data_IF_795017404604
#
_entry.id   IF_795017404604
#
_cell.length_a   1.000
_cell.length_b   1.000
_cell.length_c   1.000
_cell.angle_alpha   90.00
_cell.angle_beta   90.00
_cell.angle_gamma   90.00
#
_symmetry.space_group_name_H-M   'P 1'
#
loop_
_entity.id
_entity.type
_entity.pdbx_description
1 polymer ?
#
# COMPACT_ATOMS: atom_id res chain seq x y z
N UNK A 1 -15.29 10.38 -10.15
CA UNK A 1 -13.91 10.64 -8.87
C UNK A 1 -13.98 12.32 -9.76
N UNK A 2 -12.96 12.69 -8.40
CA UNK A 2 -12.49 13.62 -7.94
C UNK A 2 -11.00 13.81 -9.44
N UNK A 3 -10.91 15.03 -9.64
CA UNK A 3 -9.45 15.53 -10.71
C UNK A 3 -8.83 15.37 -9.52
N UNK A 4 -8.65 15.70 -8.31
CA UNK A 4 -7.49 16.03 -7.71
C UNK A 4 -7.21 14.18 -7.48
N UNK A 5 -8.08 13.14 -7.31
CA UNK A 5 -7.59 12.01 -7.48
C UNK A 5 -7.05 11.14 -8.47
N UNK A 6 -7.48 11.63 -9.77
CA UNK A 6 -6.85 10.99 -10.74
C UNK A 6 -5.26 11.42 -10.23
N UNK A 7 -5.45 12.46 -10.49
CA UNK A 7 -3.91 13.34 -10.70
C UNK A 7 -2.80 12.47 -9.79
N UNK A 8 -3.09 12.49 -8.15
CA UNK A 8 -2.40 11.74 -7.69
C UNK A 8 -2.35 10.13 -7.56
N UNK A 9 -3.26 9.79 -8.25
CA UNK A 9 -3.31 8.43 -8.97
C UNK A 9 -2.78 8.48 -10.19
N UNK A 10 -2.39 9.05 -10.93
CA UNK A 10 -1.46 9.21 -12.28
C UNK A 10 -0.06 9.50 -11.18
N UNK A 11 0.15 10.33 -9.83
CA UNK A 11 1.56 10.09 -9.87
C UNK A 11 2.23 9.35 -9.01
N UNK A 12 1.51 7.93 -8.34
CA UNK A 12 1.40 6.98 -8.15
C UNK A 12 2.26 6.36 -9.08
N UNK A 13 1.54 6.31 -10.22
CA UNK A 13 1.42 5.24 -11.02
C UNK A 13 3.21 5.80 -11.76
N UNK A 14 2.84 6.99 -12.12
CA UNK A 14 4.19 7.74 -12.58
C UNK A 14 5.39 7.03 -11.44
N UNK A 15 5.55 7.15 -10.16
CA UNK A 15 6.52 6.95 -9.04
C UNK A 15 7.13 5.69 -9.41
N UNK A 16 5.59 4.51 -9.57
CA UNK A 16 5.98 3.16 -9.39
C UNK A 16 6.52 2.50 -10.72
N UNK A 17 6.38 3.24 -11.67
CA UNK A 17 7.31 2.82 -13.21
C UNK A 17 8.76 3.81 -13.41
N UNK A 18 8.75 4.61 -12.36
CA UNK A 18 10.04 5.23 -12.59
C UNK A 18 10.93 4.21 -11.44
N UNK A 19 10.62 4.00 -10.25
CA UNK A 19 11.48 3.82 -9.16
C UNK A 19 11.55 2.19 -9.94
N UNK A 20 10.54 1.08 -10.68
CA UNK A 20 11.13 -0.56 -11.07
C UNK A 20 12.22 0.19 -12.02
N UNK A 21 11.67 0.98 -13.13
CA UNK A 21 13.42 1.61 -14.40
C UNK A 21 14.39 1.52 -13.78
N UNK A 22 14.21 2.58 -12.68
CA UNK A 22 16.00 2.82 -11.92
C UNK A 22 16.49 1.44 -11.05
N UNK A 23 15.37 0.75 -10.05
CA UNK A 23 15.74 -0.30 -9.25
C UNK A 23 16.58 -1.30 -10.84
N UNK A 24 15.74 -1.67 -11.93
CA UNK A 24 16.56 -2.82 -12.92
C UNK A 24 17.77 -2.17 -13.12
N UNK A 25 17.51 -1.04 -13.42
CA UNK A 25 18.98 -0.40 -13.67
C UNK A 25 20.32 -0.24 -12.79
N UNK A 26 19.86 -0.11 -11.57
CA UNK A 26 21.03 0.33 -10.69
C UNK A 26 21.02 -0.77 -9.52
N UNK A 27 20.29 -1.55 -9.59
CA UNK A 27 20.41 -2.88 -8.70
C UNK A 27 20.99 -4.11 -8.86
N UNK A 28 21.40 -4.98 -8.26
CA UNK A 28 21.41 -6.75 -8.06
C UNK A 28 19.66 -7.24 -8.35
N UNK A 29 18.76 -7.47 -9.11
CA UNK A 29 17.28 -7.65 -8.71
C UNK A 29 16.73 -8.26 -7.13
N UNK A 30 17.81 -8.53 -6.51
CA UNK A 30 17.77 -8.97 -4.91
C UNK A 30 16.81 -8.47 -4.43
N UNK A 31 15.38 -9.26 -3.87
CA UNK A 31 14.43 -8.53 -3.29
C UNK A 31 14.73 -7.75 -1.88
N UNK A 32 15.49 -7.71 -0.95
CA UNK A 32 15.75 -6.80 -0.06
C UNK A 32 16.88 -6.10 -0.36
N UNK A 33 17.55 -5.60 -1.47
CA UNK A 33 18.10 -4.63 -1.68
C UNK A 33 17.17 -3.17 -2.92
N UNK A 34 16.22 -3.95 -3.14
CA UNK A 34 14.73 -3.71 -3.85
C UNK A 34 14.08 -2.91 -2.46
N UNK A 35 13.82 -3.40 -1.81
CA UNK A 35 13.19 -2.84 -0.20
C UNK A 35 13.82 -1.82 0.43
N UNK A 36 14.97 -2.20 0.10
CA UNK A 36 15.62 -1.39 1.18
C UNK A 36 15.96 -0.05 0.42
N UNK A 37 16.08 0.44 -1.10
CA UNK A 37 15.90 1.61 -2.15
C UNK A 37 14.78 1.87 -1.76
N UNK A 38 13.45 1.10 -1.92
CA UNK A 38 11.89 1.57 -1.93
C UNK A 38 11.95 2.21 -0.85
N UNK A 39 12.33 1.97 0.08
CA UNK A 39 11.63 2.21 1.57
C UNK A 39 12.80 3.59 1.90
N UNK A 40 13.65 3.46 1.52
CA UNK A 40 14.66 4.94 1.12
C UNK A 40 13.76 5.93 0.39
N UNK A 41 13.58 5.32 -0.25
CA UNK A 41 12.94 6.53 -1.55
C UNK A 41 11.56 6.90 -1.10
N UNK A 42 10.59 6.17 -0.55
CA UNK A 42 9.18 6.48 0.34
C UNK A 42 10.08 7.53 1.39
N UNK A 43 10.69 7.49 2.34
CA UNK A 43 10.67 7.73 3.42
C UNK A 43 11.60 9.23 3.52
N UNK A 44 12.57 9.04 2.13
CA UNK A 44 12.81 10.19 1.83
C UNK A 44 11.82 11.68 1.73
N UNK A 45 11.09 11.05 0.55
CA UNK A 45 10.21 11.70 -0.38
C UNK A 45 8.99 12.37 0.79
N UNK A 46 8.63 11.37 1.54
CA UNK A 46 8.21 11.54 2.97
C UNK A 46 8.30 12.94 3.75
N UNK A 47 9.46 12.50 4.44
CA UNK A 47 10.12 13.51 5.72
C UNK A 47 11.29 14.27 5.38
N UNK A 48 12.29 14.05 4.15
CA UNK A 48 13.44 14.68 4.05
C UNK A 48 14.68 14.87 4.98
N UNK A 49 14.20 13.78 5.96
CA UNK A 49 15.12 13.79 7.18
C UNK A 49 16.42 13.14 6.52
N UNK A 50 17.69 13.36 7.44
CA UNK A 50 19.07 13.07 7.33
C UNK A 50 18.99 11.83 7.28
N UNK A 51 18.43 10.91 7.92
CA UNK A 51 18.23 9.38 7.85
C UNK A 51 17.99 8.76 6.89
N UNK A 52 17.48 9.92 5.99
CA UNK A 52 17.01 8.81 4.58
C UNK A 52 18.02 9.29 3.39
N UNK A 53 18.53 10.23 3.47
CA UNK A 53 19.54 11.12 2.43
C UNK A 53 20.64 10.29 1.70
N UNK A 54 21.15 8.95 2.39
CA UNK A 54 21.83 7.97 1.67
C UNK A 54 20.85 7.19 0.24
N UNK A 55 19.56 7.74 0.05
CA UNK A 55 19.14 7.48 -1.27
C UNK A 55 19.57 8.37 -2.61
N UNK A 56 19.73 9.40 -2.14
CA UNK A 56 20.67 10.46 -2.52
C UNK A 56 22.14 10.08 -3.61
N UNK A 57 22.49 9.20 -3.32
CA UNK A 57 23.99 8.58 -3.71
C UNK A 57 23.67 7.58 -4.64
N UNK A 58 22.50 7.20 -5.24
CA UNK A 58 21.69 6.61 -6.28
C UNK A 58 21.09 7.78 -7.47
N UNK A 59 21.97 8.28 -8.12
CA UNK A 59 21.18 9.57 -8.78
C UNK A 59 20.11 8.85 -10.25
N UNK A 60 19.57 7.33 -10.52
CA UNK A 60 18.76 6.82 -11.09
C UNK A 60 17.63 6.97 -9.88
N UNK A 61 17.55 7.25 -8.89
CA UNK A 61 16.45 7.34 -8.12
C UNK A 61 15.51 8.67 -8.28
N UNK A 62 16.05 9.92 -9.10
CA UNK A 62 15.70 11.29 -8.53
C UNK A 62 14.64 11.33 -9.41
N UNK A 63 14.00 10.54 -10.09
CA UNK A 63 12.76 10.74 -10.81
C UNK A 63 11.63 10.16 -10.13
N UNK A 64 11.71 9.21 -9.19
CA UNK A 64 11.36 8.12 -8.85
C UNK A 64 11.19 9.27 -7.29
N UNK A 65 11.83 10.00 -6.64
CA UNK A 65 11.89 10.63 -5.45
C UNK A 65 10.46 12.10 -6.07
N UNK A 66 11.11 12.49 -7.34
CA UNK A 66 10.22 13.47 -7.73
C UNK A 66 8.94 13.11 -7.50
N UNK A 67 8.67 12.04 -8.31
CA UNK A 67 7.23 11.67 -8.54
C UNK A 67 6.53 11.13 -7.20
N UNK A 68 7.47 10.13 -5.87
CA UNK A 68 6.89 9.76 -4.94
C UNK A 68 6.72 11.09 -4.09
N UNK A 69 7.80 12.16 -4.03
CA UNK A 69 6.99 13.85 -3.96
C UNK A 69 5.70 14.16 -4.07
N UNK A 70 5.18 14.39 -5.15
CA UNK A 70 4.23 14.61 -5.88
C UNK A 70 3.02 14.04 -5.06
N UNK A 71 2.74 12.84 -5.56
CA UNK A 71 2.40 11.88 -5.29
C UNK A 71 1.62 11.49 -3.31
N UNK A 72 2.85 11.40 -2.61
CA UNK A 72 2.41 11.90 -1.21
C UNK A 72 1.66 13.26 -0.71
N UNK A 73 2.51 14.53 -1.50
CA UNK A 73 1.55 15.31 -1.29
C UNK A 73 0.01 16.26 -1.82
N UNK A 74 0.04 15.04 -3.03
CA UNK A 74 -1.25 14.82 -3.45
C UNK A 74 -2.20 14.40 -2.28
N UNK A 75 -1.89 12.68 -2.18
CA UNK A 75 -2.53 12.09 -1.05
C UNK A 75 -2.64 12.56 0.07
N UNK A 76 -1.94 13.49 0.79
CA UNK A 76 -2.33 13.89 1.92
C UNK A 76 -3.18 15.28 1.74
N UNK A 77 -3.11 16.21 1.11
CA UNK A 77 -4.12 17.14 0.52
C UNK A 77 -5.53 16.45 0.41
N UNK A 78 -5.73 15.18 -0.10
CA UNK A 78 -7.08 14.66 -0.43
C UNK A 78 -7.53 14.18 0.78
N UNK A 79 -6.53 13.48 1.73
CA UNK A 79 -6.81 13.44 3.54
C UNK A 79 -7.77 14.35 3.77
N UNK A 80 -7.26 15.70 3.77
CA UNK A 80 -7.74 16.79 4.35
C UNK A 80 -9.06 17.61 3.98
N UNK A 81 -9.68 17.21 2.67
CA UNK A 81 -10.40 17.87 1.99
C UNK A 81 -11.78 17.32 2.13
N UNK A 82 -11.97 15.52 2.72
CA UNK A 82 -13.22 15.25 2.99
C UNK A 82 -13.03 13.80 3.52
N UNK A 83 -13.76 13.00 4.07
CA UNK A 83 -13.98 11.85 4.68
C UNK A 83 -14.82 11.32 3.21
N UNK A 84 -15.27 12.04 2.33
CA UNK A 84 -16.15 10.96 1.44
C UNK A 84 -15.36 10.90 0.62
N UNK A 85 -13.77 11.23 0.41
CA UNK A 85 -13.16 10.68 -0.73
C UNK A 85 -12.22 9.29 -0.20
N UNK A 86 -12.32 8.42 1.21
CA UNK A 86 -12.25 7.67 1.34
C UNK A 86 -13.10 6.38 0.95
N UNK A 87 -14.46 6.56 0.52
CA UNK A 87 -15.46 5.67 0.52
C UNK A 87 -15.31 6.09 -1.06
N UNK A 88 -14.89 6.85 -1.43
CA UNK A 88 -14.75 7.19 -3.28
C UNK A 88 -13.58 6.44 -3.64
N UNK A 89 -12.54 6.88 -3.07
CA UNK A 89 -10.97 6.02 -3.60
C UNK A 89 -11.31 4.07 -3.23
N UNK A 90 -11.79 3.52 -2.32
CA UNK A 90 -12.32 2.32 -2.00
C UNK A 90 -13.28 1.86 -2.73
N UNK A 91 -14.58 2.59 -3.34
CA UNK A 91 -15.29 1.85 -4.40
C UNK A 91 -15.17 1.75 -5.84
N UNK A 92 -14.11 2.73 -6.16
CA UNK A 92 -13.60 2.90 -7.18
C UNK A 92 -12.29 1.95 -7.71
N UNK A 93 -11.59 1.61 -6.71
CA UNK A 93 -10.46 -0.09 -6.55
C UNK A 93 -11.11 -1.10 -6.61
N UNK A 94 -12.63 -0.82 -5.86
CA UNK A 94 -13.45 -2.21 -5.72
C UNK A 94 -14.31 -2.84 -7.04
N UNK A 95 -14.83 -1.27 -7.72
CA UNK A 95 -15.05 -1.33 -9.46
C UNK A 95 -13.91 -1.78 -10.61
N UNK A 96 -12.80 -1.50 -10.24
CA UNK A 96 -11.61 -1.49 -10.95
C UNK A 96 -11.64 -3.20 -11.10
N UNK A 97 -11.25 -3.53 -9.95
CA UNK A 97 -11.01 -5.06 -9.31
C UNK A 97 -12.26 -6.00 -10.08
N UNK A 98 -13.48 -5.33 -10.16
CA UNK A 98 -15.09 -6.26 -10.68
C UNK A 98 -14.53 -6.49 -11.82
N UNK A 99 -14.13 -5.30 -13.13
CA UNK A 99 -14.20 -5.00 -13.99
C UNK A 99 -12.66 -6.10 -15.12
N UNK A 100 -11.70 -5.94 -13.94
CA UNK A 100 -10.78 -6.61 -14.44
C UNK A 100 -11.13 -8.08 -14.48
N UNK A 101 -11.37 -9.12 -12.93
CA UNK A 101 -11.97 -10.34 -12.86
C UNK A 101 -13.24 -11.25 -14.18
N UNK A 102 -14.12 -9.80 -14.31
CA UNK A 102 -15.11 -9.93 -15.51
C UNK A 102 -14.50 -10.30 -16.50
N UNK A 103 -13.24 -9.15 -17.45
CA UNK A 103 -12.34 -9.74 -18.44
C UNK A 103 -11.51 -10.85 -18.48
N UNK A 104 -10.53 -11.31 -17.23
CA UNK A 104 -10.03 -12.21 -16.99
C UNK A 104 -10.53 -13.58 -17.11
N UNK A 105 -11.92 -13.51 -16.68
CA UNK A 105 -12.62 -14.40 -16.80
C UNK A 105 -12.43 -15.82 -15.50
N UNK A 106 -11.36 -15.50 -14.50
CA UNK A 106 -10.90 -16.04 -13.41
C UNK A 106 -11.61 -15.63 -11.84
N UNK A 107 -11.59 -16.78 -11.37
CA UNK A 107 -12.43 -16.74 -10.19
C UNK A 107 -11.52 -15.65 -9.14
N UNK A 108 -11.81 -14.33 -8.28
CA UNK A 108 -10.94 -13.20 -8.10
C UNK A 108 -10.75 -14.66 -6.42
N UNK A 109 -9.89 -14.10 -5.89
CA UNK A 109 -9.09 -14.25 -4.23
C UNK A 109 -9.09 -12.98 -3.86
N UNK A 110 -9.21 -13.05 -2.77
CA UNK A 110 -8.98 -11.74 -1.64
C UNK A 110 -8.15 -11.99 -0.88
N UNK A 111 -7.15 -10.43 -0.63
CA UNK A 111 -6.13 -10.55 0.13
C UNK A 111 -6.10 -9.47 0.80
N UNK A 112 -6.65 -9.18 2.36
CA UNK A 112 -6.82 -8.12 3.39
C UNK A 112 -5.28 -8.06 4.24
N UNK A 113 -4.83 -6.81 3.48
CA UNK A 113 -3.62 -6.62 4.57
C UNK A 113 -4.47 -5.41 5.43
N UNK A 114 -4.33 -5.47 7.16
CA UNK A 114 -4.17 -4.48 8.30
C UNK A 114 -3.33 -3.48 7.77
N UNK A 115 -2.19 -3.77 7.67
CA UNK A 115 -1.17 -2.67 7.46
C UNK A 115 0.30 -3.12 6.20
N UNK A 116 0.13 -2.57 4.79
CA UNK A 116 1.07 -1.74 4.18
C UNK A 116 1.26 -0.66 3.62
N UNK A 117 2.33 -0.70 4.02
CA UNK A 117 2.71 1.20 3.13
C UNK A 117 3.66 1.16 1.63
N UNK A 118 3.90 2.09 1.46
CA UNK A 118 4.45 2.21 -0.24
C UNK A 118 5.44 1.80 -0.49
N UNK A 119 6.79 1.36 0.70
CA UNK A 119 7.93 0.86 0.40
C UNK A 119 7.18 -1.02 0.42
N UNK A 120 6.30 -1.11 1.00
CA UNK A 120 6.24 -2.89 0.57
C UNK A 120 5.49 -2.96 -0.66
N UNK A 121 4.26 -1.73 -1.07
CA UNK A 121 3.89 -1.84 -2.18
C UNK A 121 5.11 -2.22 -3.28
N UNK A 122 5.49 -0.88 -3.33
CA UNK A 122 6.71 -0.92 -4.54
C UNK A 122 7.40 -2.67 -4.72
N UNK A 123 7.59 -2.90 -3.32
CA UNK A 123 8.56 -4.61 -3.42
C UNK A 123 7.21 -5.43 -4.20
N UNK A 124 6.08 -5.56 -3.85
CA UNK A 124 5.49 -6.41 -4.53
C UNK A 124 5.12 -5.82 -5.71
N UNK A 125 5.17 -4.78 -6.40
CA UNK A 125 4.69 -4.31 -7.71
C UNK A 125 6.14 -4.82 -8.29
N UNK A 126 7.38 -4.30 -7.87
CA UNK A 126 8.34 -5.01 -9.15
C UNK A 126 8.62 -6.14 -9.16
N UNK A 127 8.15 -7.47 -8.73
CA UNK A 127 7.81 -8.40 -8.62
C UNK A 127 6.96 -8.95 -9.34
N UNK A 128 5.95 -7.78 -9.67
CA UNK A 128 4.90 -8.60 -10.46
C UNK A 128 4.79 -7.51 -11.66
N UNK A 129 5.60 -6.52 -11.63
CA UNK A 129 5.41 -5.76 -12.79
C UNK A 129 5.64 -6.26 -14.39
N UNK A 130 5.76 -7.52 -14.57
CA UNK A 130 5.58 -7.99 -16.17
C UNK A 130 3.95 -8.42 -16.16
N UNK A 131 3.11 -8.39 -14.98
CA UNK A 131 1.81 -9.04 -14.90
C UNK A 131 1.02 -7.57 -14.31
N UNK A 132 0.91 -6.45 -13.89
CA UNK A 132 0.66 -5.46 -13.87
C UNK A 132 0.56 -4.56 -14.93
N UNK A 133 -0.59 -4.10 -15.50
CA UNK A 133 -0.61 -2.76 -16.11
C UNK A 133 -0.61 -1.58 -15.15
N UNK A 134 -0.24 -0.52 -15.78
CA UNK A 134 -0.55 0.92 -14.97
C UNK A 134 -1.77 1.29 -14.56
N UNK A 135 -2.77 0.67 -15.46
CA UNK A 135 -4.35 0.46 -14.94
C UNK A 135 -5.00 -0.48 -13.78
N UNK A 136 -4.03 -0.85 -13.44
CA UNK A 136 -4.44 -2.20 -12.34
C UNK A 136 -3.14 -1.60 -11.07
N UNK A 137 -2.56 -0.54 -11.17
CA UNK A 137 -2.40 -0.10 -9.60
C UNK A 137 -3.30 0.85 -9.06
N UNK A 138 -3.50 0.89 -8.32
CA UNK A 138 -4.73 1.40 -7.27
C UNK A 138 -4.69 1.97 -5.98
N UNK A 139 -4.68 2.83 -5.39
CA UNK A 139 -5.07 3.03 -3.55
C UNK A 139 -6.01 4.03 -3.59
N UNK A 140 -6.19 3.92 -1.71
CA UNK A 140 -6.91 4.12 -1.37
C UNK A 140 -6.47 5.56 -0.42
N UNK A 141 -7.66 6.18 0.39
CA UNK A 141 -7.26 7.40 1.34
C UNK A 141 -8.12 6.96 2.11
N UNK A 142 -7.12 6.83 3.30
CA UNK A 142 -7.90 6.24 4.87
C UNK A 142 -7.52 7.14 5.88
N UNK A 143 -8.24 8.26 5.33
CA UNK A 143 -8.13 9.70 6.43
C UNK A 143 -8.67 9.65 8.50
N UNK A 144 -7.44 9.35 9.26
CA UNK A 144 -7.79 9.27 10.94
C UNK A 144 -7.44 7.73 11.26
N UNK A 145 -7.21 6.67 10.30
CA UNK A 145 -7.00 5.28 10.79
C UNK A 145 -7.99 4.98 11.90
N UNK A 146 -9.06 5.25 10.89
CA UNK A 146 -10.30 4.65 11.45
C UNK A 146 -10.61 3.53 10.53
N UNK A 147 -11.40 2.56 11.45
CA UNK A 147 -12.42 1.80 10.87
C UNK A 147 -12.91 2.04 9.39
N UNK A 148 -13.91 3.63 9.71
CA UNK A 148 -14.44 4.57 9.06
C UNK A 148 -14.32 4.19 7.63
N UNK A 149 -13.38 3.74 6.59
CA UNK A 149 -13.15 3.51 5.30
C UNK A 149 -13.85 2.09 5.10
N UNK A 150 -13.53 0.98 6.14
CA UNK A 150 -14.23 0.19 6.07
C UNK A 150 -15.47 -0.03 6.80
N UNK A 151 -16.38 0.81 7.18
CA UNK A 151 -17.41 1.29 7.73
C UNK A 151 -18.60 1.75 6.67
N UNK A 152 -18.19 2.66 6.17
CA UNK A 152 -17.96 3.40 4.95
C UNK A 152 -18.93 1.74 3.81
N UNK A 153 -17.71 1.04 3.74
CA UNK A 153 -17.50 0.18 2.90
C UNK A 153 -18.74 -1.02 3.08
N UNK A 154 -19.01 -1.42 4.91
CA UNK A 154 -19.72 -2.53 4.78
C UNK A 154 -20.76 -1.68 5.05
N UNK A 155 -21.06 -0.54 5.06
CA UNK A 155 -22.73 0.42 4.79
C UNK A 155 -23.38 0.94 3.21
N UNK A 156 -22.46 1.15 2.91
CA UNK A 156 -22.66 1.51 1.31
C UNK A 156 -22.34 0.63 0.04
N UNK A 157 -21.78 -0.40 0.30
CA UNK A 157 -21.22 -1.41 -0.65
C UNK A 157 -22.00 -2.55 -0.33
N UNK A 158 -21.40 -3.32 1.26
CA UNK A 158 -21.76 -4.60 1.50
C UNK A 158 -23.27 -4.58 1.69
N UNK A 159 -24.15 -3.29 2.29
CA UNK A 159 -25.16 -3.35 2.74
C UNK A 159 -25.17 -4.22 4.14
N UNK A 160 -24.51 -4.32 5.07
CA UNK A 160 -24.55 -4.76 6.10
C UNK A 160 -24.57 -3.99 7.15
N UNK A 161 -25.58 -3.85 7.81
CA UNK A 161 -26.14 -3.18 9.15
C UNK A 161 -25.38 -4.14 10.20
N UNK A 162 -24.20 -3.45 10.57
CA UNK A 162 -23.51 -3.96 11.91
C UNK A 162 -24.12 -3.09 12.82
N UNK A 163 -24.82 -3.49 14.23
CA UNK A 163 -24.57 -3.06 15.00
C UNK A 163 -23.61 -2.67 16.44
N UNK A 164 -22.66 -3.00 15.67
CA UNK A 164 -20.78 -2.94 16.07
C UNK A 164 -20.22 -2.52 15.27
N UNK A 165 -19.00 -1.66 15.58
CA UNK A 165 -17.78 -1.27 14.33
C UNK A 165 -17.59 -2.69 13.78
N UNK A 166 -16.86 -3.14 12.25
CA UNK A 166 -17.10 -4.38 11.53
C UNK A 166 -15.46 -4.52 11.80
N UNK A 167 -15.35 -5.99 12.09
CA UNK A 167 -14.27 -6.03 12.15
C UNK A 167 -13.55 -6.53 10.60
N UNK A 168 -12.00 -6.31 10.07
CA UNK A 168 -11.61 -6.59 9.02
C UNK A 168 -11.97 -8.13 8.29
N UNK A 169 -12.39 -9.24 9.40
CA UNK A 169 -12.81 -10.35 8.80
C UNK A 169 -14.08 -9.98 7.96
N UNK A 170 -15.58 -9.42 8.74
CA UNK A 170 -16.12 -9.11 8.52
C UNK A 170 -16.25 -8.68 7.01
N UNK A 171 -15.36 -7.78 6.68
CA UNK A 171 -15.47 -7.04 5.61
C UNK A 171 -14.97 -7.88 4.51
N UNK A 172 -13.59 -8.99 4.79
CA UNK A 172 -13.07 -9.97 4.17
C UNK A 172 -14.60 -10.69 3.41
N UNK A 173 -15.25 -11.28 4.65
CA UNK A 173 -16.42 -12.34 4.14
C UNK A 173 -17.57 -11.66 3.41
N UNK A 174 -17.62 -9.92 3.42
CA UNK A 174 -18.64 -9.33 2.76
C UNK A 174 -18.35 -8.79 1.42
N UNK A 175 -17.32 -8.69 1.60
CA UNK A 175 -16.43 -8.71 0.31
C UNK A 175 -16.20 -9.93 -1.10
N UNK A 176 -15.70 -11.07 0.06
CA UNK A 176 -15.69 -12.49 -0.47
C UNK A 176 -17.28 -13.08 -1.19
N UNK A 177 -17.95 -12.61 -0.66
CA UNK A 177 -19.23 -12.93 -1.32
C UNK A 177 -19.81 -12.13 -2.04
N UNK A 178 -20.14 -10.70 -2.10
CA UNK A 178 -20.64 -10.37 -3.07
C UNK A 178 -19.82 -9.87 -4.34
N UNK A 179 -18.20 -10.27 -4.08
CA UNK A 179 -17.88 -10.20 -5.83
C UNK A 179 -17.56 -11.84 -6.47
N UNK A 180 -18.21 -12.90 -5.37
CA UNK A 180 -18.13 -14.41 -5.91
C UNK A 180 -16.60 -14.79 -5.68
N UNK A 181 -15.77 -14.37 -4.61
CA UNK A 181 -14.29 -14.80 -4.74
C UNK A 181 -14.06 -16.52 -4.68
N UNK A 182 -13.39 -16.96 -4.56
CA UNK A 182 -12.98 -18.72 -4.64
C UNK A 182 -12.11 -18.41 -3.01
N UNK A 183 -11.81 -17.46 -2.19
CA UNK A 183 -11.77 -17.15 -0.58
C UNK A 183 -11.08 -16.29 -0.20
N UNK A 184 -10.63 -15.77 0.55
CA UNK A 184 -9.50 -14.54 1.06
C UNK A 184 -8.33 -15.58 2.29
N UNK A 185 -7.42 -14.08 2.59
CA UNK A 185 -6.60 -14.31 3.47
C UNK A 185 -6.38 -12.97 4.21
N UNK A 186 -5.92 -12.89 5.32
CA UNK A 186 -5.73 -12.05 6.43
C UNK A 186 -4.54 -12.02 6.62
N UNK A 187 -4.16 -10.88 6.00
CA UNK A 187 -2.67 -10.63 6.59
C UNK A 187 -2.28 -9.55 7.92
N UNK A 188 -1.75 -9.56 8.83
CA UNK A 188 -1.66 -9.13 9.85
C UNK A 188 -0.30 -9.01 10.61
N UNK A 189 0.84 -9.77 9.67
CA UNK A 189 1.80 -10.12 10.42
C UNK A 189 2.55 -8.48 10.29
N UNK A 190 2.23 -7.71 9.26
CA UNK A 190 3.02 -6.28 9.35
C UNK A 190 2.38 -5.16 10.48
N UNK A 191 0.99 -5.12 10.43
CA UNK A 191 0.52 -4.43 11.39
C UNK A 191 1.19 -4.98 13.25
N UNK A 192 1.52 -6.42 12.88
CA UNK A 192 1.86 -6.99 14.48
C UNK A 192 3.44 -6.10 14.76
N UNK A 193 4.41 -6.28 13.35
CA UNK A 193 5.41 -5.89 13.57
C UNK A 193 5.81 -4.36 13.82
N UNK A 194 4.73 -3.24 13.32
CA UNK A 194 4.84 -1.66 13.85
C UNK A 194 4.20 -1.82 15.51
N UNK A 195 3.78 -2.21 15.77
CA UNK A 195 3.11 -1.95 17.00
C UNK A 195 4.24 -2.45 17.88
N UNK A 196 4.59 -3.45 17.43
CA UNK A 196 6.11 -4.34 18.59
C UNK A 196 7.29 -3.29 18.27
N UNK A 197 7.19 -2.84 17.47
CA UNK A 197 8.94 -1.66 17.17
C UNK A 197 8.51 -0.24 17.38
N UNK A 198 7.19 0.09 17.93
CA UNK A 198 6.90 1.64 17.79
C UNK A 198 7.76 2.03 18.80
N UNK A 199 7.72 1.47 19.99
CA UNK A 199 8.32 1.90 21.06
C UNK A 199 9.49 1.68 21.06
N UNK A 200 10.13 0.52 20.44
CA UNK A 200 11.86 0.62 20.79
C UNK A 200 12.58 0.75 19.53
N UNK A 201 11.57 0.82 18.51
CA UNK A 201 12.70 1.50 17.49
C UNK A 201 14.01 0.53 16.44
N UNK A 202 14.25 0.38 15.48
CA UNK A 202 15.08 -0.27 14.96
C UNK A 202 16.47 0.97 14.83
N UNK A 203 18.01 0.09 15.04
CA UNK A 203 18.92 0.95 14.85
C UNK A 203 19.46 1.82 13.53
N UNK A 204 18.31 1.08 12.24
CA UNK A 204 18.92 1.57 11.15
C UNK A 204 17.69 1.23 10.21
N UNK A 205 17.16 1.88 9.33
CA UNK A 205 16.38 1.37 8.32
C UNK A 205 17.11 -0.09 7.49
N UNK A 206 17.71 -0.51 7.20
CA UNK A 206 18.38 -1.69 6.99
C UNK A 206 17.46 -2.95 8.15
N UNK A 207 17.77 -2.13 8.98
CA UNK A 207 17.81 -3.29 10.28
C UNK A 207 15.93 -3.36 10.44
N UNK A 208 15.28 -2.57 9.90
CA UNK A 208 13.61 -2.45 9.43
C UNK A 208 13.42 -3.35 8.70
N UNK A 209 14.09 -3.08 7.41
CA UNK A 209 13.64 -3.46 6.08
C UNK A 209 14.06 -4.81 6.15
N UNK A 210 15.11 -5.30 6.70
CA UNK A 210 15.46 -6.83 7.02
C UNK A 210 14.17 -7.62 7.80
N UNK A 211 13.96 -7.31 9.17
CA UNK A 211 12.67 -7.41 9.38
C UNK A 211 11.45 -7.40 8.81
N UNK A 212 11.18 -6.57 8.42
CA UNK A 212 9.85 -6.78 7.31
C UNK A 212 9.81 -7.30 5.95
N UNK A 213 11.04 -7.92 5.85
CA UNK A 213 11.18 -8.62 4.22
C UNK A 213 10.90 -9.97 4.32
N UNK A 214 11.20 -10.40 5.72
CA UNK A 214 10.09 -11.62 5.83
C UNK A 214 8.90 -11.80 5.65
N UNK A 215 8.22 -10.89 6.47
CA UNK A 215 6.36 -11.10 6.19
C UNK A 215 6.45 -10.54 4.93
N UNK A 216 6.89 -10.06 4.36
CA UNK A 216 6.40 -9.65 2.83
C UNK A 216 6.79 -10.19 1.48
N UNK A 217 8.00 -11.00 1.90
CA UNK A 217 8.62 -12.56 1.49
C UNK A 217 7.70 -13.31 1.03
N UNK A 218 6.86 -13.90 2.79
CA UNK A 218 6.43 -14.44 2.72
C UNK A 218 4.57 -14.37 2.15
N UNK A 219 4.06 -13.36 2.00
CA UNK A 219 2.74 -12.23 1.35
C UNK A 219 3.08 -12.51 0.02
N UNK A 220 4.58 -12.13 -0.99
CA UNK A 220 4.54 -12.20 -2.10
C UNK A 220 4.72 -13.29 -2.65
N UNK A 221 4.85 -14.17 -1.84
CA UNK A 221 5.07 -16.01 -2.33
C UNK A 221 3.50 -16.40 -2.40
N UNK A 222 2.52 -16.14 -1.60
CA UNK A 222 1.33 -16.42 -1.16
C UNK A 222 0.49 -15.55 -2.82
N UNK A 223 0.58 -14.43 -3.10
CA UNK A 223 0.23 -13.84 -3.88
C UNK A 223 0.71 -13.95 -5.35
N UNK A 224 1.73 -14.87 -5.71
CA UNK A 224 2.42 -15.55 -6.42
C UNK A 224 2.15 -16.80 -6.92
N UNK A 225 1.88 -17.83 -6.20
CA UNK A 225 0.84 -19.01 -6.08
C UNK A 225 -0.29 -18.70 -6.18
N UNK A 226 -1.75 -17.96 -5.57
CA UNK A 226 -2.57 -17.60 -6.01
C UNK A 226 -3.08 -17.24 -7.47
N UNK A 227 -1.79 -16.55 -7.91
CA UNK A 227 -2.17 -15.69 -9.19
C UNK A 227 -2.07 -16.96 -10.56
N UNK A 228 -1.56 -17.44 -10.31
CA UNK A 228 -1.61 -18.58 -11.04
C UNK A 228 -2.63 -19.64 -11.83
N UNK A 229 -3.92 -19.48 -10.50
CA UNK A 229 -5.41 -20.12 -10.92
C UNK A 229 -6.08 -18.88 -10.71
N UNK A 230 -6.27 -17.77 -9.99
CA UNK A 230 -6.94 -16.70 -9.49
C UNK A 230 -6.77 -15.41 -9.96
N UNK A 231 -7.93 -14.25 -10.40
CA UNK A 231 -7.28 -13.11 -10.02
C UNK A 231 -6.97 -12.73 -8.52
N UNK A 232 -5.82 -12.11 -8.11
CA UNK A 232 -5.74 -11.89 -6.80
C UNK A 232 -6.22 -10.24 -6.67
N UNK A 233 -7.04 -9.95 -5.63
CA UNK A 233 -7.45 -8.74 -5.09
C UNK A 233 -6.48 -8.40 -3.58
N UNK A 234 -5.60 -7.36 -3.86
CA UNK A 234 -5.23 -6.69 -2.48
C UNK A 234 -5.39 -5.59 -2.33
N UNK A 235 -5.75 -5.36 -0.90
CA UNK A 235 -6.72 -4.54 -0.16
C UNK A 235 -6.00 -4.18 1.03
N UNK A 236 -5.53 -3.21 0.90
CA UNK A 236 -4.95 -2.92 2.62
C UNK A 236 -6.07 -1.97 3.65
N UNK A 237 -6.09 -1.82 4.54
CA UNK A 237 -6.85 -0.73 5.07
C UNK A 237 -5.65 0.27 5.31
N UNK A 238 -4.72 0.41 5.93
CA UNK A 238 -4.02 1.40 5.76
C UNK A 238 -2.14 1.33 6.05
N UNK A 239 -1.41 2.44 5.64
CA UNK A 239 0.20 2.59 5.67
C UNK A 239 0.78 2.60 6.92
N UNK A 240 2.09 2.59 7.26
CA UNK A 240 2.64 3.19 8.60
C UNK A 240 3.58 4.36 7.98
N UNK A 241 3.69 5.11 9.12
CA UNK A 241 4.92 6.54 9.02
C UNK A 241 6.20 5.91 10.04
N UNK A 242 7.40 6.51 9.48
CA UNK A 242 8.53 6.49 10.64
C UNK A 242 8.66 7.71 10.60
N UNK A 243 9.37 7.77 12.03
CA UNK A 243 10.47 8.56 12.57
C UNK A 243 11.66 8.60 13.03
N UNK A 244 12.56 9.22 12.77
CA UNK A 244 13.76 8.98 13.25
C UNK A 244 13.69 10.11 14.85
N UNK A 245 14.63 9.54 15.42
CA UNK A 245 14.90 9.94 16.92
C UNK A 245 15.88 9.34 17.78
N UNK A 246 16.56 10.12 18.67
CA UNK A 246 17.53 9.58 19.50
C UNK A 246 18.53 8.18 18.72
N UNK A 247 18.52 8.56 17.32
CA UNK A 247 19.53 8.07 16.25
C UNK A 247 19.33 6.50 15.75
N UNK A 248 17.53 6.64 16.74
CA UNK A 248 16.92 5.05 16.30
C UNK A 248 15.63 5.45 14.99
N UNK A 249 15.34 4.75 14.33
CA UNK A 249 13.89 4.41 13.11
C UNK A 249 13.09 4.19 14.10
N UNK A 250 11.64 4.99 14.27
CA UNK A 250 10.40 4.29 14.86
C UNK A 250 9.04 4.47 13.57
N UNK A 251 8.91 2.76 13.71
CA UNK A 251 7.71 3.02 12.51
C UNK A 251 6.30 2.96 13.44
N UNK A 252 5.43 3.86 13.08
CA UNK A 252 4.00 4.00 14.21
C UNK A 252 2.91 4.44 12.98
N UNK A 253 1.62 4.53 13.54
CA UNK A 253 0.68 4.66 13.09
C UNK A 253 0.13 6.42 13.16
N UNK A 254 0.36 7.20 12.12
CA UNK A 254 -0.04 8.61 12.51
C UNK A 254 -1.07 8.99 11.55
N UNK A 255 -2.07 9.31 12.17
CA UNK A 255 -3.18 9.68 11.02
C UNK A 255 -3.70 11.06 10.76
N UNK A 256 -2.74 12.33 11.49
CA UNK A 256 -2.47 13.29 11.60
C UNK A 256 -1.14 14.09 11.37
N UNK A 257 -1.24 15.35 10.71
CA UNK A 257 -0.03 16.18 10.21
C UNK A 257 0.52 15.85 9.01
N UNK A 258 1.22 16.52 8.45
CA UNK A 258 1.83 16.73 7.02
C UNK A 258 2.61 16.73 6.61
N UNK A 259 3.94 15.49 6.25
CA UNK A 259 2.89 14.31 5.50
C UNK A 259 3.06 13.31 5.87
N UNK A 260 2.02 12.85 6.02
CA UNK A 260 1.66 11.18 6.55
C UNK A 260 1.39 9.96 5.10
N UNK A 261 1.88 8.94 5.54
CA UNK A 261 2.17 7.65 4.75
C UNK A 261 1.04 7.17 5.32
N UNK A 262 0.55 6.62 6.54
CA UNK A 262 -0.07 5.53 7.10
C UNK A 262 -1.79 5.96 6.68
N UNK A 263 -1.92 7.13 5.81
CA UNK A 263 -3.33 7.94 5.37
C UNK A 263 -3.13 6.73 3.98
N UNK A 264 -1.55 6.37 3.24
CA UNK A 264 -2.45 5.62 2.12
C UNK A 264 -2.60 4.38 2.20
N UNK A 265 -3.44 3.74 1.68
CA UNK A 265 -3.60 2.34 1.71
C UNK A 265 -3.44 1.32 0.05
N UNK A 266 -2.42 0.80 -0.29
CA UNK A 266 -2.14 0.37 -1.19
C UNK A 266 -3.26 -0.40 -2.14
N UNK A 267 -3.58 -0.84 -3.44
CA UNK A 267 -4.67 -1.66 -3.82
C UNK A 267 -3.72 -2.23 -5.08
N UNK A 268 -4.12 -3.50 -5.62
CA UNK A 268 -3.59 -3.76 -6.63
C UNK A 268 -4.25 -5.19 -6.92
N UNK A 269 -4.34 -5.26 -8.40
CA UNK A 269 -4.81 -6.67 -8.97
C UNK A 269 -4.23 -7.20 -10.25
N UNK A 270 -4.33 -8.76 -9.49
CA UNK A 270 -2.97 -9.40 -10.72
C UNK A 270 -3.88 -10.75 -10.82
N UNK A 271 -3.68 -11.03 -12.19
CA UNK A 271 -3.96 -12.66 -12.80
C UNK A 271 -4.06 -12.49 -14.11
#
# INVERSE_FOLDING_TARGET
MSIEWLTALNYMKYFMLELYSALRTSTSLEPLEVYEQSALTCFYSAYKEEAYRKVLSNPLLEGAIDACDRFIGAANRLSSTAQSMSGQTILYSIRRMENFTRISGRKPFLILCDCLSLPEYALIFTEFAHKVSSSDMLFMINPGGKTKTFEFLAENYLNVGYSKEPSLEDIANGLARKLNCSGYTLFREMDRLIHKFEKVGFTSIRSMVETFHESISSLTASIKALSTSHTVLLLTDHGYDVMSKDGRIYPYHRWSGEPSLSIIAPALVLG
#
